data_IF_695882360166
#
_entry.id   IF_695882360166
#
_cell.length_a   1.000
_cell.length_b   1.000
_cell.length_c   1.000
_cell.angle_alpha   90.00
_cell.angle_beta   90.00
_cell.angle_gamma   90.00
#
_symmetry.space_group_name_H-M   'P 1'
#
loop_
_entity.id
_entity.type
_entity.pdbx_description
1 polymer ?
#
# COMPACT_ATOMS: atom_id res chain seq x y z
N UNK A 1 33.98 -29.96 -51.69
CA UNK A 1 32.34 -29.81 -51.69
C UNK A 1 32.36 -30.10 -49.99
N UNK A 2 32.77 -29.30 -49.22
CA UNK A 2 32.69 -29.15 -47.94
C UNK A 2 32.39 -28.49 -47.18
N UNK A 3 32.38 -27.51 -47.23
CA UNK A 3 31.74 -26.28 -46.72
C UNK A 3 30.19 -25.85 -46.92
N UNK A 4 29.91 -25.79 -47.92
CA UNK A 4 28.32 -25.39 -48.24
C UNK A 4 27.51 -26.22 -47.11
N UNK A 5 27.75 -27.52 -46.67
CA UNK A 5 26.93 -27.98 -46.05
C UNK A 5 26.70 -27.41 -44.43
N UNK A 6 27.95 -27.44 -43.70
CA UNK A 6 27.83 -26.35 -42.56
C UNK A 6 27.43 -25.64 -42.44
N UNK A 7 26.46 -24.50 -43.11
CA UNK A 7 25.78 -23.24 -43.14
C UNK A 7 24.18 -23.36 -42.70
N UNK A 8 23.73 -24.64 -43.29
CA UNK A 8 22.20 -24.89 -43.07
C UNK A 8 21.74 -25.32 -41.91
N UNK A 9 22.92 -26.32 -41.26
CA UNK A 9 22.52 -26.38 -39.75
C UNK A 9 22.63 -25.74 -39.04
N UNK A 10 23.13 -24.38 -38.91
CA UNK A 10 23.50 -23.55 -37.76
C UNK A 10 22.31 -22.71 -37.69
N UNK A 11 21.26 -22.79 -38.55
CA UNK A 11 20.32 -21.74 -38.58
C UNK A 11 19.00 -22.69 -37.97
N UNK A 12 18.97 -23.75 -38.09
CA UNK A 12 17.78 -24.57 -37.70
C UNK A 12 17.72 -24.68 -36.20
N UNK A 13 19.13 -24.93 -35.35
CA UNK A 13 19.12 -25.03 -34.01
C UNK A 13 19.03 -23.04 -33.62
N UNK A 14 19.09 -22.84 -34.14
CA UNK A 14 19.30 -20.84 -33.31
C UNK A 14 17.66 -20.43 -33.41
N UNK A 15 16.86 -21.14 -34.51
CA UNK A 15 15.79 -20.70 -34.44
C UNK A 15 14.55 -21.32 -33.61
N UNK A 16 15.31 -23.10 -32.99
CA UNK A 16 14.79 -23.92 -31.62
C UNK A 16 14.80 -23.62 -30.61
N UNK A 17 16.06 -22.46 -30.57
CA UNK A 17 16.83 -21.75 -28.95
C UNK A 17 15.69 -20.70 -28.82
N UNK A 18 15.60 -19.86 -29.94
CA UNK A 18 14.46 -18.50 -29.60
C UNK A 18 13.01 -19.24 -29.76
N UNK A 19 12.91 -20.21 -30.24
CA UNK A 19 11.05 -20.81 -29.80
C UNK A 19 11.06 -21.01 -28.42
N UNK A 20 12.15 -21.72 -28.02
CA UNK A 20 12.69 -21.74 -26.57
C UNK A 20 12.68 -20.96 -25.46
N UNK A 21 13.36 -20.41 -25.77
CA UNK A 21 13.75 -18.61 -24.76
C UNK A 21 13.43 -17.41 -25.54
N UNK A 22 12.18 -16.91 -25.25
CA UNK A 22 11.06 -16.03 -25.43
C UNK A 22 12.32 -14.51 -25.07
N UNK A 23 12.52 -13.94 -26.21
CA UNK A 23 13.13 -12.40 -25.79
C UNK A 23 13.07 -11.91 -24.47
N UNK A 24 13.81 -11.49 -23.73
CA UNK A 24 13.47 -10.70 -21.98
C UNK A 24 12.59 -9.85 -22.29
N UNK A 25 12.39 -9.47 -22.91
CA UNK A 25 11.67 -8.00 -23.43
C UNK A 25 10.07 -8.25 -22.94
N UNK A 26 9.85 -9.25 -23.19
CA UNK A 26 8.39 -9.95 -22.57
C UNK A 26 7.91 -10.05 -21.51
N UNK A 27 9.36 -10.32 -20.29
CA UNK A 27 8.87 -10.18 -18.92
C UNK A 27 8.69 -9.17 -18.13
N UNK A 28 9.80 -7.96 -18.59
CA UNK A 28 9.33 -6.69 -18.21
C UNK A 28 8.25 -5.86 -18.27
N UNK A 29 7.64 -6.29 -19.37
CA UNK A 29 6.26 -5.57 -20.10
C UNK A 29 5.18 -6.35 -18.99
N UNK A 30 5.27 -7.64 -19.19
CA UNK A 30 4.07 -7.98 -18.23
C UNK A 30 4.64 -7.52 -16.41
N UNK A 31 5.63 -7.22 -16.17
CA UNK A 31 5.97 -6.75 -14.33
C UNK A 31 5.19 -5.54 -14.52
N UNK A 32 5.60 -4.26 -15.41
CA UNK A 32 4.92 -3.46 -15.89
C UNK A 32 3.62 -3.01 -15.94
N UNK A 33 3.03 -4.37 -16.37
CA UNK A 33 1.67 -4.01 -16.64
C UNK A 33 0.70 -4.86 -15.39
N UNK A 34 1.44 -5.34 -14.46
CA UNK A 34 0.60 -6.25 -13.21
C UNK A 34 1.34 -5.04 -11.88
N UNK A 35 2.28 -4.20 -11.94
CA UNK A 35 2.65 -3.18 -11.35
C UNK A 35 1.58 -2.13 -11.66
N UNK A 36 0.88 -1.20 -12.65
CA UNK A 36 -0.09 -0.79 -13.27
C UNK A 36 -1.04 -1.55 -12.55
N UNK A 37 -1.56 -2.28 -12.91
CA UNK A 37 -2.81 -2.76 -12.47
C UNK A 37 -2.98 -2.54 -11.04
N UNK A 38 -2.16 -3.04 -10.33
CA UNK A 38 -1.66 -2.74 -8.48
C UNK A 38 -2.13 -1.25 -8.20
N UNK A 39 -1.31 -0.75 -8.22
CA UNK A 39 -1.32 0.59 -8.21
C UNK A 39 -2.73 1.71 -8.57
N UNK A 40 -3.31 1.24 -9.85
CA UNK A 40 -4.36 1.21 -10.00
C UNK A 40 -5.81 1.13 -9.00
N UNK A 41 -5.33 -0.65 -8.83
CA UNK A 41 -6.45 -0.55 -7.63
C UNK A 41 -6.27 -0.55 -6.56
N UNK A 42 -5.27 0.32 -5.99
CA UNK A 42 -5.05 1.25 -4.63
C UNK A 42 -5.71 2.55 -4.89
N UNK A 43 -5.09 3.10 -6.07
CA UNK A 43 -6.21 4.49 -6.57
C UNK A 43 -7.72 4.18 -6.23
N UNK A 44 -8.52 3.26 -7.58
CA UNK A 44 -9.79 2.94 -6.71
C UNK A 44 -10.31 2.54 -5.23
N UNK A 45 -9.79 1.93 -4.54
CA UNK A 45 -10.05 1.82 -3.15
C UNK A 45 -9.59 2.85 -2.34
N UNK A 46 -9.08 3.43 -2.87
CA UNK A 46 -9.10 5.21 -1.85
C UNK A 46 -10.39 6.14 -2.71
N UNK A 47 -10.64 5.85 -3.52
CA UNK A 47 -11.51 6.62 -3.92
C UNK A 47 -12.90 6.12 -3.47
N UNK A 48 -12.82 4.84 -3.24
CA UNK A 48 -13.97 4.37 -2.60
C UNK A 48 -14.38 5.14 -0.92
N UNK A 49 -12.91 4.63 -0.28
CA UNK A 49 -12.79 5.16 1.76
C UNK A 49 -13.30 6.73 1.31
N UNK A 50 -12.98 7.76 0.38
CA UNK A 50 -13.36 8.45 0.03
C UNK A 50 -14.80 8.78 -0.07
N UNK A 51 -15.23 8.38 -1.26
CA UNK A 51 -16.55 8.65 -1.13
C UNK A 51 -17.51 8.37 -0.03
N UNK A 52 -17.38 6.83 0.75
CA UNK A 52 -17.89 6.36 1.56
C UNK A 52 -18.05 7.20 2.87
N UNK A 53 -16.57 7.66 3.53
CA UNK A 53 -16.09 8.89 4.29
C UNK A 53 -16.94 9.61 4.63
N UNK A 54 -17.51 10.18 2.74
CA UNK A 54 -18.62 11.26 2.44
C UNK A 54 -19.91 10.79 2.70
N UNK A 55 -20.64 9.63 2.46
CA UNK A 55 -21.36 9.33 2.43
C UNK A 55 -21.97 9.26 3.87
N UNK A 56 -21.35 8.66 5.22
CA UNK A 56 -21.17 8.66 6.11
C UNK A 56 -21.27 10.44 7.52
N UNK A 57 -20.97 10.81 6.31
CA UNK A 57 -20.32 12.62 7.05
C UNK A 57 -19.37 12.69 7.97
N UNK A 58 -17.98 11.32 7.78
CA UNK A 58 -16.55 11.46 8.23
C UNK A 58 -16.10 12.62 7.50
N UNK A 59 -16.19 12.78 6.56
CA UNK A 59 -15.45 13.94 5.53
C UNK A 59 -15.62 14.92 5.79
N UNK A 60 -14.35 15.73 6.27
CA UNK A 60 -14.52 17.18 7.15
C UNK A 60 -13.70 18.38 5.49
N UNK A 61 -14.41 19.06 5.30
CA UNK A 61 -14.56 20.14 4.42
C UNK A 61 -13.78 21.35 4.97
N UNK A 62 -12.24 21.17 5.04
CA UNK A 62 -11.49 22.42 5.95
C UNK A 62 -10.36 22.26 5.71
N UNK A 63 -9.34 23.17 6.72
CA UNK A 63 -8.11 23.15 6.75
C UNK A 63 -7.46 21.56 7.33
N UNK A 64 -6.41 20.90 7.72
CA UNK A 64 -5.70 19.90 8.07
C UNK A 64 -5.78 20.41 9.39
N UNK A 65 -6.46 19.68 10.43
CA UNK A 65 -5.55 19.88 11.93
C UNK A 65 -4.90 20.45 12.07
N UNK A 66 -3.74 21.17 13.01
CA UNK A 66 -2.62 20.53 13.62
C UNK A 66 -2.11 19.31 14.23
N UNK A 67 -0.53 18.83 13.65
CA UNK A 67 -0.54 17.35 13.63
C UNK A 67 0.36 17.66 14.28
N UNK A 68 0.50 16.32 15.90
CA UNK A 68 1.57 16.28 16.50
C UNK A 68 2.52 15.00 16.25
N UNK A 69 3.23 14.38 15.65
CA UNK A 69 3.86 13.72 15.42
C UNK A 69 4.08 13.01 16.29
N UNK A 70 4.51 12.92 17.86
CA UNK A 70 4.31 12.11 18.86
C UNK A 70 3.58 11.71 19.19
N UNK A 71 2.07 11.71 18.67
CA UNK A 71 1.16 11.26 18.92
C UNK A 71 -0.07 10.21 18.20
N UNK A 72 -0.42 9.02 19.11
CA UNK A 72 -1.43 8.03 17.58
C UNK A 72 -2.27 8.99 17.12
N UNK A 73 -2.02 8.97 15.91
CA UNK A 73 -3.08 9.61 14.65
C UNK A 73 -2.98 11.00 14.54
N UNK A 74 -1.54 11.53 14.80
CA UNK A 74 -0.86 12.71 14.92
C UNK A 74 -1.77 13.98 15.96
N UNK A 75 -2.35 13.09 17.26
CA UNK A 75 -3.40 13.95 18.16
C UNK A 75 -4.79 14.03 17.38
N UNK A 76 -5.30 13.72 16.14
CA UNK A 76 -6.16 14.05 15.52
C UNK A 76 -7.04 12.92 15.34
N UNK A 77 -8.26 12.85 15.07
CA UNK A 77 -9.32 11.94 14.87
C UNK A 77 -8.74 10.99 14.01
N UNK A 78 -9.60 9.75 14.28
CA UNK A 78 -9.23 8.79 13.77
C UNK A 78 -10.01 9.15 11.67
N UNK A 79 -11.05 9.64 11.76
CA UNK A 79 -11.39 10.15 10.07
C UNK A 79 -10.32 11.19 9.57
N UNK A 80 -9.92 12.56 10.97
CA UNK A 80 -9.55 13.19 10.46
C UNK A 80 -7.95 13.13 9.63
N UNK A 81 -7.36 12.06 10.65
CA UNK A 81 -5.96 11.43 10.05
C UNK A 81 -6.44 10.63 8.93
N UNK A 82 -7.10 9.77 8.56
CA UNK A 82 -7.42 8.90 7.11
C UNK A 82 -7.52 9.92 6.26
N UNK A 83 -8.08 11.34 6.15
CA UNK A 83 -8.45 12.14 5.09
C UNK A 83 -7.15 12.98 4.88
N UNK A 84 -6.81 13.42 5.84
CA UNK A 84 -5.20 14.52 5.82
C UNK A 84 -3.93 13.96 5.45
N UNK A 85 -3.77 12.67 6.46
CA UNK A 85 -2.61 12.24 6.39
C UNK A 85 -2.69 11.26 5.84
N UNK A 86 -3.22 9.76 5.85
CA UNK A 86 -3.17 8.55 5.15
C UNK A 86 -3.42 8.49 3.81
N UNK A 87 -4.38 8.79 3.13
CA UNK A 87 -4.99 8.90 2.01
C UNK A 87 -4.30 9.69 1.17
N UNK A 88 -3.91 10.85 1.53
CA UNK A 88 -3.20 11.75 0.54
C UNK A 88 -1.51 11.21 0.50
N UNK A 89 -1.02 9.94 1.46
CA UNK A 89 0.35 9.69 1.75
C UNK A 89 0.49 8.64 0.73
N UNK A 90 -0.77 7.85 0.59
CA UNK A 90 -0.87 6.78 -0.31
C UNK A 90 -0.66 7.20 -1.73
N UNK A 91 -1.53 8.13 -1.75
CA UNK A 91 -1.55 8.53 -3.47
C UNK A 91 -0.57 9.32 -3.78
N UNK A 92 0.18 9.81 -2.96
CA UNK A 92 1.63 10.55 -3.56
C UNK A 92 2.29 9.16 -3.33
N UNK A 93 2.37 8.29 -2.75
CA UNK A 93 3.30 6.79 -2.79
C UNK A 93 2.82 6.22 -4.21
N UNK A 94 1.74 5.81 -4.38
CA UNK A 94 1.33 5.69 -5.83
C UNK A 94 1.84 6.55 -7.23
N UNK A 95 2.08 7.89 -6.53
CA UNK A 95 2.74 8.51 -8.08
C UNK A 95 3.92 8.19 -7.81
N UNK A 96 4.76 8.20 -6.82
CA UNK A 96 6.36 8.11 -7.20
C UNK A 96 6.25 6.74 -7.34
N UNK A 97 5.77 6.00 -7.28
CA UNK A 97 5.68 4.48 -7.65
C UNK A 97 6.47 4.05 -6.31
N UNK A 98 6.38 4.30 -5.11
CA UNK A 98 7.26 4.18 -4.00
C UNK A 98 5.95 3.67 -2.82
N UNK A 99 5.22 2.61 -2.39
CA UNK A 99 3.96 2.64 -1.93
C UNK A 99 5.26 2.54 -0.48
N UNK A 100 6.36 2.21 -0.13
CA UNK A 100 7.16 2.08 1.08
C UNK A 100 7.55 3.51 1.85
N UNK A 101 7.07 4.27 0.92
CA UNK A 101 6.93 6.00 1.70
C UNK A 101 5.53 6.00 2.75
N UNK A 102 4.60 4.62 2.43
CA UNK A 102 3.41 5.23 3.39
C UNK A 102 3.69 5.27 4.54
N UNK A 103 2.71 5.83 5.60
CA UNK A 103 2.59 5.48 7.03
C UNK A 103 2.56 3.76 7.17
N UNK A 104 3.41 3.03 7.92
CA UNK A 104 3.54 2.08 8.34
C UNK A 104 2.44 1.62 8.94
N UNK A 105 0.99 1.75 9.07
CA UNK A 105 -0.30 1.67 10.08
C UNK A 105 -1.41 0.99 9.34
N UNK A 106 -1.60 -0.64 10.11
CA UNK A 106 -2.96 -1.28 9.55
C UNK A 106 -3.70 -0.64 9.94
N UNK A 107 -4.49 0.28 8.58
CA UNK A 107 -5.77 1.02 8.30
C UNK A 107 -6.55 0.22 8.90
N UNK A 108 -6.70 -1.16 8.35
CA UNK A 108 -8.17 -1.76 8.98
C UNK A 108 -8.37 -2.05 10.46
N UNK A 109 -7.11 -2.39 10.55
CA UNK A 109 -7.10 -2.76 12.73
C UNK A 109 -7.43 -1.56 13.01
N UNK A 110 -7.07 -0.36 12.83
CA UNK A 110 -7.50 0.83 13.14
C UNK A 110 -8.87 1.10 13.18
N UNK A 111 -9.56 1.14 12.36
CA UNK A 111 -11.05 0.79 11.26
C UNK A 111 -11.57 0.40 12.42
N UNK A 112 -11.42 -0.50 12.92
CA UNK A 112 -11.56 -1.70 13.87
C UNK A 112 -12.13 -1.57 15.38
N UNK A 113 -10.98 -1.09 15.50
CA UNK A 113 -10.79 -0.85 16.82
C UNK A 113 -11.64 0.83 17.15
N UNK A 114 -11.55 1.64 16.22
CA UNK A 114 -12.63 2.66 16.24
C UNK A 114 -14.12 2.42 16.26
N UNK A 115 -14.52 1.40 15.42
CA UNK A 115 -16.33 1.29 14.91
C UNK A 115 -16.88 0.43 15.45
N UNK A 116 -15.87 -0.74 15.69
CA UNK A 116 -16.69 -2.30 16.46
C UNK A 116 -16.19 -2.15 17.67
N UNK A 117 -14.96 -2.09 18.40
CA UNK A 117 -14.47 -2.67 19.90
C UNK A 117 -14.74 -1.66 20.92
N UNK A 118 -15.16 -0.53 20.70
CA UNK A 118 -15.67 0.75 21.43
C UNK A 118 -17.29 1.15 21.42
N UNK A 119 -17.92 1.13 20.34
CA UNK A 119 -18.66 1.62 19.91
C UNK A 119 -19.20 1.13 18.84
N UNK A 120 -20.13 -0.23 18.83
CA UNK A 120 -19.95 -0.33 17.36
C UNK A 120 -21.21 0.65 16.49
N UNK A 121 -20.70 0.95 15.32
CA UNK A 121 -21.24 2.06 14.07
C UNK A 121 -21.74 1.27 13.19
N UNK A 122 -22.98 0.30 12.88
CA UNK A 122 -22.83 -0.09 11.93
C UNK A 122 -22.83 0.64 10.35
N UNK A 123 -22.96 1.80 10.61
CA UNK A 123 -22.80 2.59 9.27
C UNK A 123 -21.89 2.62 8.85
N UNK A 124 -20.72 2.62 9.61
CA UNK A 124 -19.14 2.71 9.49
C UNK A 124 -18.38 1.64 9.15
N UNK A 125 -19.43 0.23 9.46
CA UNK A 125 -18.86 -0.86 8.90
C UNK A 125 -18.53 -1.43 7.54
N UNK A 126 -19.30 -0.67 6.71
CA UNK A 126 -18.60 -0.38 4.68
C UNK A 126 -17.42 0.27 5.06
N UNK A 127 -16.92 1.81 5.88
CA UNK A 127 -15.91 2.14 5.73
C UNK A 127 -14.84 1.41 6.23
N UNK A 128 -15.42 0.53 7.09
CA UNK A 128 -13.67 -0.31 7.79
C UNK A 128 -13.56 -1.87 6.85
N UNK A 129 -14.66 -1.93 6.26
CA UNK A 129 -14.10 -3.22 5.06
C UNK A 129 -13.19 -2.48 3.74
N UNK A 130 -13.61 -1.55 3.61
CA UNK A 130 -12.90 -0.66 2.54
C UNK A 130 -11.34 -0.72 3.16
N UNK A 131 -11.26 -0.04 4.28
CA UNK A 131 -9.75 -0.27 4.95
C UNK A 131 -9.28 -1.33 4.56
N UNK A 132 -10.12 -2.69 5.44
CA UNK A 132 -9.24 -3.91 5.27
C UNK A 132 -8.72 -4.10 3.95
N UNK A 133 -9.94 -3.80 3.03
CA UNK A 133 -9.46 -4.05 1.39
C UNK A 133 -8.18 -2.97 0.77
N UNK A 134 -8.01 -1.95 1.44
CA UNK A 134 -6.99 -1.31 0.97
C UNK A 134 -5.52 -1.85 1.50
N UNK A 135 -5.10 -1.89 3.01
CA UNK A 135 -4.44 -2.77 3.63
C UNK A 135 -4.02 -4.24 2.80
N UNK A 136 -4.75 -5.15 2.34
CA UNK A 136 -5.03 -6.16 1.74
C UNK A 136 -4.00 -5.97 0.07
N UNK A 137 -4.44 -4.30 -0.23
CA UNK A 137 -3.81 -3.90 -1.59
C UNK A 137 -2.59 -3.23 -1.70
N UNK A 138 -2.06 -2.95 -0.07
CA UNK A 138 -1.19 -2.90 -0.05
C UNK A 138 0.15 -3.68 0.19
N UNK A 139 1.32 -3.67 -0.62
CA UNK A 139 2.67 -4.58 0.04
C UNK A 139 2.34 -4.46 1.73
N UNK A 140 2.83 -5.96 1.83
CA UNK A 140 3.32 -6.44 3.03
C UNK A 140 4.16 -4.96 4.30
N UNK A 141 3.39 -5.03 5.42
CA UNK A 141 4.30 -4.33 6.12
C UNK A 141 5.75 -4.48 6.40
N UNK A 142 5.76 -5.42 6.43
CA UNK A 142 7.52 -6.01 6.28
C UNK A 142 7.98 -6.45 5.31
N UNK A 143 7.85 -5.85 3.85
CA UNK A 143 8.18 -5.45 2.63
C UNK A 143 8.30 -4.31 2.32
N UNK A 144 7.86 -3.11 3.60
CA UNK A 144 8.06 -1.67 3.68
C UNK A 144 9.11 -1.13 4.75
N UNK A 145 9.43 -2.09 5.67
CA UNK A 145 10.50 -1.92 6.35
C UNK A 145 11.42 -2.43 5.27
N UNK A 146 11.99 -1.59 4.71
CA UNK A 146 13.60 -1.47 4.33
C UNK A 146 14.32 -2.31 5.68
N UNK A 147 15.38 -3.07 5.18
CA UNK A 147 16.12 -4.23 5.84
C UNK A 147 16.98 -3.63 7.17
N UNK A 148 16.59 -1.86 7.75
CA UNK A 148 17.46 -1.57 8.56
C UNK A 148 16.44 -0.67 9.35
N UNK A 149 15.15 -0.48 8.95
CA UNK A 149 14.54 0.50 10.50
C UNK A 149 14.20 -0.50 11.46
N UNK A 150 14.72 -0.14 12.29
CA UNK A 150 14.01 -1.03 13.68
C UNK A 150 13.02 -0.60 14.11
N UNK A 151 12.54 -1.81 14.65
CA UNK A 151 11.08 -1.64 14.89
C UNK A 151 10.77 -0.47 15.81
N UNK A 152 9.63 0.42 15.44
CA UNK A 152 9.42 1.46 16.02
C UNK A 152 9.02 1.02 17.82
N UNK A 153 9.28 2.06 18.89
CA UNK A 153 9.23 1.25 20.24
C UNK A 153 7.27 1.13 20.07
N UNK A 154 7.01 -0.46 20.45
CA UNK A 154 5.76 -0.19 20.56
C UNK A 154 5.09 1.18 22.04
N UNK A 155 4.42 2.15 21.58
CA UNK A 155 3.90 3.13 22.54
C UNK A 155 3.22 2.49 23.70
N UNK A 156 3.56 1.85 24.78
CA UNK A 156 3.67 1.42 25.72
C UNK A 156 4.33 0.83 27.25
N UNK A 157 4.75 0.86 28.10
CA UNK A 157 5.11 0.66 29.26
C UNK A 157 6.25 1.65 29.42
N UNK A 158 6.22 2.71 29.18
CA UNK A 158 7.73 3.35 30.62
C UNK A 158 7.30 3.01 32.09
N UNK A 159 7.93 2.24 32.90
CA UNK A 159 8.04 2.12 33.88
C UNK A 159 8.00 3.69 34.66
N UNK A 160 6.79 3.18 35.84
CA UNK A 160 6.69 4.50 37.27
C UNK A 160 8.08 5.15 37.08
N UNK A 161 7.98 5.83 36.97
CA UNK A 161 9.18 7.28 38.18
C UNK A 161 8.57 6.89 39.35
N UNK A 162 9.27 6.09 39.69
CA UNK A 162 8.90 5.98 41.42
C UNK A 162 9.41 8.13 41.90
N UNK A 163 9.06 8.61 42.65
CA UNK A 163 9.34 9.49 43.42
C UNK A 163 9.52 9.46 44.63
N UNK A 164 10.42 9.14 45.47
CA UNK A 164 10.56 9.29 46.32
C UNK A 164 11.02 11.20 47.30
#
# INVERSE_FOLDING_TARGET
>A
MSELKRSAEKTSMFSLFQKKFPPVADFDSKKKEVVAAHYKKVLDVIDLIEAEMKRIGYWTVGECPPLDPKQIYSGISYPAWLQFVFLPGVRRGVEAGDLRAIPQYRVGLAALRQYDYHSEIPEAHPLMNLCFELEKALPPLEELRGPNQPPEPMAGLAPGHGSS
#
